data_IF_304163942724
#
_entry.id   IF_304163942724
#
_cell.length_a   1.000
_cell.length_b   1.000
_cell.length_c   1.000
_cell.angle_alpha   90.00
_cell.angle_beta   90.00
_cell.angle_gamma   90.00
#
_symmetry.space_group_name_H-M   'P 1'
#
loop_
_entity.id
_entity.type
_entity.pdbx_description
1 polymer ?
#
# COMPACT_ATOMS: atom_id res chain seq x y z
N UNK A 1 -20.73 -2.02 -30.36
CA UNK A 1 -20.89 -3.56 -30.33
C UNK A 1 -19.27 -4.14 -30.62
N UNK A 2 -18.54 -3.24 -31.41
CA UNK A 2 -16.93 -3.53 -31.56
C UNK A 2 -16.65 -2.31 -30.83
N UNK A 3 -16.39 -1.58 -30.00
CA UNK A 3 -15.97 -1.11 -28.84
C UNK A 3 -15.81 -1.79 -27.20
N UNK A 4 -17.06 -2.42 -27.12
CA UNK A 4 -17.39 -2.91 -25.99
C UNK A 4 -16.40 -4.40 -26.20
N UNK A 5 -16.52 -5.10 -27.53
CA UNK A 5 -15.44 -6.13 -27.33
C UNK A 5 -14.34 -5.74 -27.44
N UNK A 6 -13.46 -5.05 -28.45
CA UNK A 6 -12.13 -4.34 -28.36
C UNK A 6 -11.86 -3.98 -27.05
N UNK A 7 -12.52 -3.45 -25.79
CA UNK A 7 -11.80 -2.79 -24.70
C UNK A 7 -12.44 -4.30 -23.31
N UNK A 8 -13.16 -5.07 -23.73
CA UNK A 8 -13.22 -6.59 -23.10
C UNK A 8 -11.62 -7.12 -23.33
N UNK A 9 -11.21 -7.18 -24.64
CA UNK A 9 -10.01 -7.96 -25.15
C UNK A 9 -9.07 -7.33 -24.34
N UNK A 10 -8.47 -5.75 -24.48
CA UNK A 10 -7.95 -5.31 -23.39
C UNK A 10 -7.91 -5.40 -22.12
N UNK A 11 -8.87 -5.14 -21.42
CA UNK A 11 -9.06 -5.32 -20.25
C UNK A 11 -8.30 -7.07 -19.67
N UNK A 12 -9.18 -7.94 -20.56
CA UNK A 12 -8.31 -8.99 -20.05
C UNK A 12 -6.71 -9.46 -20.30
N UNK A 13 -6.53 -9.11 -21.74
CA UNK A 13 -5.02 -9.43 -21.56
C UNK A 13 -4.24 -8.14 -20.77
N UNK A 14 -4.74 -6.76 -20.18
CA UNK A 14 -4.34 -6.36 -19.22
C UNK A 14 -4.14 -6.91 -17.48
N UNK A 15 -5.47 -7.82 -17.52
CA UNK A 15 -5.76 -7.94 -16.29
C UNK A 15 -4.94 -9.39 -15.98
N UNK A 16 -5.05 -10.26 -17.06
CA UNK A 16 -4.69 -11.43 -17.60
C UNK A 16 -2.80 -11.08 -17.51
N UNK A 17 -2.54 -10.29 -17.94
CA UNK A 17 -0.88 -10.28 -17.83
C UNK A 17 -0.24 -10.06 -16.40
N UNK A 18 -1.50 -9.13 -15.66
CA UNK A 18 -0.94 -9.04 -14.22
C UNK A 18 -0.80 -9.84 -13.26
N UNK A 19 -2.37 -10.96 -13.74
CA UNK A 19 -2.77 -12.18 -12.80
C UNK A 19 -1.53 -13.24 -13.16
N UNK A 20 -0.92 -13.21 -14.02
CA UNK A 20 0.12 -14.03 -14.99
C UNK A 20 1.32 -13.97 -14.35
N UNK A 21 1.48 -12.77 -13.47
CA UNK A 21 2.93 -12.46 -13.08
C UNK A 21 3.84 -13.46 -12.26
N UNK A 22 4.90 -13.32 -12.41
CA UNK A 22 5.40 -14.97 -11.61
C UNK A 22 5.51 -15.91 -12.70
N UNK A 23 4.97 -16.02 -13.38
CA UNK A 23 4.91 -16.69 -14.75
C UNK A 23 5.99 -16.27 -15.99
N UNK A 24 6.22 -17.14 -16.87
CA UNK A 24 7.45 -16.74 -18.07
C UNK A 24 6.28 -15.77 -18.74
N UNK A 25 4.87 -15.42 -18.94
CA UNK A 25 4.40 -14.45 -19.40
C UNK A 25 3.96 -13.25 -18.85
N UNK A 26 4.14 -13.10 -17.69
CA UNK A 26 3.77 -12.09 -16.71
C UNK A 26 4.23 -11.15 -16.77
N UNK A 27 3.92 -10.02 -17.07
CA UNK A 27 4.11 -8.55 -16.69
C UNK A 27 4.58 -7.69 -15.42
N UNK A 28 5.08 -7.01 -15.22
CA UNK A 28 4.64 -6.34 -13.75
C UNK A 28 3.66 -5.49 -14.12
N UNK A 29 2.92 -5.39 -13.11
CA UNK A 29 1.51 -4.39 -13.05
C UNK A 29 1.47 -3.29 -13.87
N UNK A 30 2.51 -2.86 -13.62
CA UNK A 30 2.59 -1.19 -14.29
C UNK A 30 2.76 -1.22 -15.83
N UNK A 31 4.17 -2.05 -16.06
CA UNK A 31 4.07 -2.71 -17.52
C UNK A 31 2.95 -3.03 -18.17
N UNK A 32 2.06 -3.62 -17.71
CA UNK A 32 0.94 -4.22 -18.35
C UNK A 32 -0.16 -3.76 -18.12
N UNK A 33 -0.21 -2.16 -17.04
CA UNK A 33 -1.24 -1.61 -17.42
C UNK A 33 -0.69 -0.39 -18.11
N UNK A 34 0.38 0.22 -18.40
CA UNK A 34 0.67 0.97 -19.83
C UNK A 34 0.44 0.41 -21.03
N UNK A 35 0.27 -0.99 -20.83
CA UNK A 35 0.42 -1.51 -22.68
C UNK A 35 -1.66 -1.60 -22.34
N UNK A 36 -2.05 -1.89 -21.95
CA UNK A 36 -3.60 -1.53 -21.89
C UNK A 36 -3.97 -0.64 -22.28
N UNK A 37 -3.30 0.42 -21.06
CA UNK A 37 -3.38 2.10 -21.58
C UNK A 37 -3.03 2.66 -22.86
N UNK A 38 -2.03 2.21 -24.25
CA UNK A 38 -1.57 2.01 -25.23
C UNK A 38 -2.45 1.84 -26.10
N UNK A 39 -3.27 0.54 -25.89
CA UNK A 39 -3.96 -0.15 -26.55
C UNK A 39 -5.29 0.18 -26.67
N UNK A 40 -5.89 0.98 -25.54
CA UNK A 40 -7.35 1.74 -25.31
C UNK A 40 -7.27 2.85 -26.46
N UNK A 41 -5.84 3.26 -26.42
CA UNK A 41 -5.69 4.59 -27.38
C UNK A 41 -5.69 4.42 -28.50
N UNK A 42 -4.54 3.41 -28.74
CA UNK A 42 -4.29 2.99 -30.65
C UNK A 42 -5.60 2.08 -30.83
N UNK A 43 -6.22 1.50 -30.30
CA UNK A 43 -7.61 0.94 -31.13
C UNK A 43 -9.03 2.01 -30.96
N UNK A 44 -8.58 2.94 -30.41
CA UNK A 44 -9.41 4.23 -30.82
C UNK A 44 -10.79 3.95 -29.96
N UNK A 45 -10.40 3.24 -28.67
CA UNK A 45 -11.71 2.82 -27.67
C UNK A 45 -11.85 4.11 -26.62
N UNK A 46 -11.03 4.79 -26.45
CA UNK A 46 -10.13 6.00 -25.97
C UNK A 46 -10.08 7.79 -26.52
N UNK A 47 -10.50 8.27 -26.91
CA UNK A 47 -9.30 8.98 -28.21
C UNK A 47 -8.19 10.21 -27.49
N UNK A 48 -7.19 10.33 -27.91
CA UNK A 48 -6.07 10.85 -26.68
C UNK A 48 -6.78 11.64 -25.80
N UNK A 49 -6.88 12.90 -26.34
CA UNK A 49 -7.72 13.95 -25.70
C UNK A 49 -8.24 13.59 -24.59
N UNK A 50 -8.91 12.61 -24.27
CA UNK A 50 -9.59 12.24 -23.08
C UNK A 50 -9.24 11.02 -22.44
N UNK A 51 -8.46 10.29 -23.16
CA UNK A 51 -7.17 9.62 -22.36
C UNK A 51 -6.44 10.53 -21.09
N UNK A 52 -5.66 11.63 -22.14
CA UNK A 52 -5.03 12.42 -21.29
C UNK A 52 -5.81 13.48 -20.38
N UNK A 53 -7.08 13.69 -20.54
CA UNK A 53 -7.86 14.37 -19.35
C UNK A 53 -8.54 13.88 -18.23
N UNK A 54 -7.95 12.20 -18.54
CA UNK A 54 -8.88 11.23 -17.29
C UNK A 54 -7.68 10.74 -16.63
N UNK A 55 -6.61 11.03 -16.77
CA UNK A 55 -5.42 11.10 -15.26
C UNK A 55 -5.65 12.27 -14.53
N UNK A 56 -6.16 11.60 -13.47
CA UNK A 56 -5.87 12.56 -12.21
C UNK A 56 -4.88 12.84 -11.58
N UNK A 57 -4.46 14.33 -12.07
CA UNK A 57 -3.19 14.51 -11.86
C UNK A 57 -3.24 15.42 -10.39
N UNK A 58 -4.35 15.51 -9.60
CA UNK A 58 -4.14 15.39 -7.86
C UNK A 58 -3.96 14.25 -7.41
N UNK A 59 -3.98 13.07 -7.87
CA UNK A 59 -3.87 11.84 -7.42
C UNK A 59 -2.08 12.00 -7.53
N UNK A 60 -1.95 11.77 -9.02
CA UNK A 60 -0.17 11.88 -9.27
C UNK A 60 0.64 12.35 -9.05
N UNK A 61 0.30 13.88 -8.32
CA UNK A 61 1.27 15.05 -7.72
C UNK A 61 1.26 14.63 -6.13
N UNK A 62 0.38 14.14 -5.69
CA UNK A 62 0.31 13.54 -4.29
C UNK A 62 1.51 12.48 -4.02
N UNK A 63 1.00 11.49 -4.88
CA UNK A 63 2.25 10.42 -4.87
C UNK A 63 3.37 10.80 -5.34
N UNK A 64 3.66 11.53 -5.94
CA UNK A 64 4.97 12.19 -6.50
C UNK A 64 5.75 13.08 -5.15
N UNK A 65 5.12 13.39 -4.66
CA UNK A 65 5.10 14.17 -3.20
C UNK A 65 5.62 13.31 -2.12
N UNK A 66 4.88 12.81 -2.33
CA UNK A 66 4.87 11.14 -0.53
C UNK A 66 6.00 10.93 -0.87
N UNK A 67 6.04 10.10 -2.38
CA UNK A 67 7.08 9.20 -2.59
C UNK A 67 8.25 9.82 -2.57
N UNK A 68 8.30 11.30 -2.84
CA UNK A 68 9.62 12.00 -2.63
C UNK A 68 9.90 12.04 -0.87
N UNK A 69 9.64 12.13 0.15
CA UNK A 69 9.70 12.01 1.16
C UNK A 69 10.02 10.81 1.92
N UNK A 70 9.16 9.71 1.23
CA UNK A 70 9.34 8.43 1.57
C UNK A 70 11.47 7.96 1.14
N UNK A 71 11.02 8.33 -0.29
CA UNK A 71 12.75 8.20 -0.94
C UNK A 71 13.74 8.84 -0.40
N UNK A 72 13.49 10.18 0.25
CA UNK A 72 14.47 10.92 0.62
C UNK A 72 14.92 10.24 2.09
N UNK A 73 13.82 9.71 2.74
CA UNK A 73 14.14 8.38 4.20
C UNK A 73 15.47 7.40 3.52
N UNK A 74 14.59 6.65 2.66
CA UNK A 74 15.33 5.81 2.23
C UNK A 74 16.78 5.87 1.65
N UNK A 75 17.13 6.73 0.98
CA UNK A 75 18.60 7.29 0.55
C UNK A 75 19.20 7.97 1.49
N UNK A 76 18.69 8.47 2.70
CA UNK A 76 19.44 8.91 3.65
C UNK A 76 19.82 7.58 4.42
N UNK A 77 19.28 6.35 4.29
CA UNK A 77 19.45 5.33 4.63
C UNK A 77 18.81 5.13 6.20
N UNK A 78 18.04 5.82 6.64
CA UNK A 78 17.21 6.20 7.89
C UNK A 78 16.49 4.84 8.09
N UNK A 79 16.12 4.34 7.53
CA UNK A 79 15.09 2.74 7.56
C UNK A 79 16.26 2.14 8.13
N UNK A 80 17.31 2.11 7.47
CA UNK A 80 18.10 0.59 7.64
C UNK A 80 18.73 0.65 8.55
N UNK A 81 19.24 2.10 9.36
CA UNK A 81 19.38 2.23 10.96
C UNK A 81 18.32 1.97 11.61
N UNK A 82 17.02 1.76 11.17
CA UNK A 82 15.69 1.84 12.21
C UNK A 82 15.76 -0.23 12.35
N UNK A 83 16.11 -0.68 11.06
CA UNK A 83 16.25 -2.09 11.37
C UNK A 83 17.26 -2.25 12.13
N UNK A 84 18.63 -2.39 12.09
CA UNK A 84 19.77 -2.39 12.70
C UNK A 84 19.67 -2.09 14.84
N UNK A 85 18.70 -1.11 14.69
CA UNK A 85 18.71 -0.61 16.17
C UNK A 85 17.57 -1.72 16.52
N UNK A 86 16.41 -2.17 16.08
CA UNK A 86 15.60 -3.21 16.17
C UNK A 86 16.03 -4.44 17.01
N UNK A 87 17.20 -5.10 15.85
CA UNK A 87 17.86 -6.10 16.25
C UNK A 87 18.69 -6.10 17.15
N UNK A 88 19.50 -4.75 17.13
CA UNK A 88 20.64 -4.55 17.98
C UNK A 88 20.27 -4.47 19.78
N UNK A 89 18.51 -4.26 20.07
CA UNK A 89 18.09 -3.97 20.60
C UNK A 89 17.33 -4.82 21.63
N UNK A 90 16.89 -6.09 20.67
CA UNK A 90 16.37 -7.03 21.36
C UNK A 90 17.23 -8.10 21.91
N UNK A 91 17.07 -8.72 22.72
CA UNK A 91 16.95 -9.83 23.85
C UNK A 91 16.74 -11.58 23.33
N UNK A 92 15.25 -11.63 22.44
CA UNK A 92 15.35 -12.78 22.19
C UNK A 92 14.57 -12.56 21.04
N UNK A 93 14.28 -13.78 20.17
CA UNK A 93 13.23 -13.45 18.84
C UNK A 93 12.16 -13.16 19.10
N UNK A 94 11.72 -13.78 20.00
CA UNK A 94 9.93 -13.33 20.21
C UNK A 94 10.09 -11.80 20.28
N UNK A 95 10.78 -11.19 20.97
CA UNK A 95 11.03 -9.38 21.06
C UNK A 95 11.72 -9.03 19.69
N UNK A 96 12.20 -9.60 18.94
CA UNK A 96 12.77 -9.12 17.79
C UNK A 96 11.39 -9.35 16.84
N UNK A 97 10.84 -10.38 16.68
CA UNK A 97 9.69 -10.75 15.79
C UNK A 97 8.39 -9.22 15.82
N UNK A 98 8.27 -9.40 17.41
CA UNK A 98 7.00 -8.20 18.16
C UNK A 98 7.75 -6.78 17.03
N UNK A 99 8.99 -6.12 17.76
CA UNK A 99 9.61 -5.29 17.66
C UNK A 99 9.60 -4.75 15.98
N UNK A 100 10.12 -5.95 15.44
CA UNK A 100 10.18 -5.67 13.67
C UNK A 100 8.37 -5.20 13.24
N UNK A 101 7.53 -5.94 13.56
CA UNK A 101 6.57 -6.34 13.29
C UNK A 101 5.66 -4.44 13.67
N UNK A 102 5.87 -4.33 14.48
CA UNK A 102 5.52 -2.98 15.41
C UNK A 102 5.66 -1.87 14.60
N UNK A 103 6.90 -1.96 14.02
CA UNK A 103 7.96 -0.66 14.06
C UNK A 103 7.34 -0.76 12.28
N UNK A 104 7.58 -1.62 11.78
CA UNK A 104 7.31 -1.80 9.97
C UNK A 104 6.02 -0.95 10.33
N UNK A 105 4.87 -1.95 10.93
CA UNK A 105 3.52 -1.37 11.00
C UNK A 105 3.17 0.46 11.28
N UNK A 106 4.22 0.98 11.82
CA UNK A 106 4.50 1.93 12.61
C UNK A 106 4.55 3.07 11.26
N UNK A 107 5.87 2.45 10.79
CA UNK A 107 6.62 3.56 9.88
C UNK A 107 5.10 3.32 8.34
N UNK A 108 5.07 2.53 8.36
CA UNK A 108 3.71 2.36 7.48
C UNK A 108 2.68 2.97 7.53
N UNK A 109 2.41 3.22 8.71
CA UNK A 109 1.12 4.41 8.57
C UNK A 109 1.17 5.95 8.39
N UNK A 110 2.67 6.41 7.66
CA UNK A 110 3.48 7.07 7.77
C UNK A 110 3.83 7.42 6.22
N UNK A 111 4.42 5.86 5.99
CA UNK A 111 5.35 6.22 4.72
C UNK A 111 4.52 4.36 3.90
N UNK A 112 4.68 4.54 2.91
CA UNK A 112 3.99 3.44 1.51
C UNK A 112 4.86 2.24 2.31
N UNK A 113 3.54 1.33 2.29
CA UNK A 113 3.84 -0.05 2.43
C UNK A 113 5.03 -0.58 1.89
N UNK A 114 4.84 -0.49 0.21
CA UNK A 114 6.47 -0.65 -0.72
C UNK A 114 7.57 -0.19 -0.22
N UNK A 115 7.67 1.49 -0.08
CA UNK A 115 9.16 1.71 0.87
C UNK A 115 9.55 1.10 1.72
N UNK A 116 8.69 0.78 2.99
CA UNK A 116 9.41 0.24 4.24
C UNK A 116 9.54 -1.19 4.05
N UNK A 117 8.72 -1.46 3.22
CA UNK A 117 9.18 -3.27 2.56
C UNK A 117 10.38 -3.45 1.99
N UNK A 118 10.62 -2.83 1.10
CA UNK A 118 12.02 -2.28 0.24
C UNK A 118 13.14 -2.06 1.13
N UNK A 119 12.69 -1.30 2.12
CA UNK A 119 13.86 -0.56 2.70
C UNK A 119 14.82 -1.69 3.98
N UNK A 120 13.40 -1.72 4.57
CA UNK A 120 13.87 -2.91 5.72
C UNK A 120 14.22 -3.99 5.17
N UNK A 121 13.79 -5.04 4.61
CA UNK A 121 13.68 -6.63 3.89
C UNK A 121 15.47 -7.43 3.86
N UNK A 122 16.01 -5.47 2.83
CA UNK A 122 17.30 -6.36 2.51
C UNK A 122 18.41 -6.05 3.89
N UNK A 123 18.27 -5.00 5.01
CA UNK A 123 18.66 -5.47 6.13
C UNK A 123 18.53 -6.40 7.15
N UNK A 124 17.21 -6.99 6.92
CA UNK A 124 17.07 -7.93 8.28
C UNK A 124 17.60 -9.17 7.15
N UNK A 125 17.66 -8.90 5.95
CA UNK A 125 18.69 -10.26 4.70
C UNK A 125 19.98 -10.15 5.41
N UNK A 126 20.80 -8.91 5.55
CA UNK A 126 22.17 -8.84 5.79
C UNK A 126 22.37 -9.59 7.33
N UNK A 127 21.26 -8.81 8.57
CA UNK A 127 21.59 -9.43 9.71
C UNK A 127 21.30 -11.23 9.63
N UNK A 128 20.46 -11.72 8.88
CA UNK A 128 20.42 -13.35 8.71
C UNK A 128 21.79 -14.45 8.86
N UNK A 129 22.85 -13.31 8.15
CA UNK A 129 24.08 -13.78 8.32
C UNK A 129 25.20 -13.50 9.04
N UNK A 130 24.83 -12.42 10.02
CA UNK A 130 25.65 -11.87 10.73
C UNK A 130 25.14 -12.44 12.20
N UNK A 131 23.87 -12.40 11.84
CA UNK A 131 23.47 -12.86 14.30
C UNK A 131 22.79 -14.82 13.72
N UNK A 132 23.33 -15.21 12.56
CA UNK A 132 22.78 -16.79 12.03
C UNK A 132 21.39 -16.31 12.72
N UNK A 133 20.67 -15.43 12.66
CA UNK A 133 19.24 -15.87 13.08
C UNK A 133 18.27 -16.23 11.46
N UNK A 134 17.29 -16.95 11.85
CA UNK A 134 16.40 -17.65 10.78
C UNK A 134 15.73 -16.00 10.83
N UNK A 135 15.70 -15.36 9.34
CA UNK A 135 15.29 -14.42 8.83
C UNK A 135 13.81 -14.40 8.75
N UNK A 136 13.18 -16.09 8.07
CA UNK A 136 12.26 -16.19 7.64
C UNK A 136 10.78 -15.26 8.71
N UNK A 137 10.79 -15.60 9.78
CA UNK A 137 9.80 -14.98 11.27
C UNK A 137 9.79 -13.71 10.71
N UNK A 138 10.85 -12.45 10.37
CA UNK A 138 11.15 -11.38 10.93
C UNK A 138 10.67 -10.60 9.33
N UNK A 139 10.93 -11.40 8.43
CA UNK A 139 10.28 -10.83 7.07
C UNK A 139 8.55 -11.32 6.78
N UNK A 140 8.12 -12.42 7.41
CA UNK A 140 6.59 -12.18 7.72
C UNK A 140 6.29 -11.19 8.78
N UNK A 141 6.67 -11.17 9.74
CA UNK A 141 6.18 -10.04 10.46
C UNK A 141 6.78 -8.69 9.61
N UNK A 142 7.26 -8.15 9.09
CA UNK A 142 7.89 -7.08 8.20
C UNK A 142 6.48 -7.14 6.98
N UNK A 143 5.96 -8.41 6.03
CA UNK A 143 5.16 -8.06 5.23
C UNK A 143 3.78 -7.77 6.18
N UNK A 144 3.21 -8.48 7.12
CA UNK A 144 1.90 -8.30 7.93
C UNK A 144 2.08 -7.14 8.59
N UNK A 145 3.29 -6.59 9.05
CA UNK A 145 3.28 -4.80 9.92
C UNK A 145 2.85 -4.06 9.19
N UNK A 146 3.45 -3.97 7.61
CA UNK A 146 3.50 -3.02 6.59
C UNK A 146 1.68 -2.78 6.45
N UNK A 147 1.45 -3.85 5.62
CA UNK A 147 -0.07 -4.14 5.33
C UNK A 147 -0.92 -3.88 6.52
N UNK A 148 -1.10 -4.66 7.40
CA UNK A 148 -1.41 -3.52 9.08
C UNK A 148 -1.33 -2.36 8.92
N UNK A 149 -0.32 -1.82 9.00
CA UNK A 149 -0.25 -0.52 9.81
C UNK A 149 -0.55 -0.03 8.46
N UNK A 150 -0.47 0.03 7.07
CA UNK A 150 -0.87 1.03 6.15
C UNK A 150 -2.69 1.30 5.84
N UNK A 151 -3.17 0.44 6.64
CA UNK A 151 -4.32 0.73 6.91
C UNK A 151 -5.42 2.37 7.61
N UNK A 152 -4.54 2.47 8.44
CA UNK A 152 -4.54 3.46 9.43
C UNK A 152 -4.98 5.00 9.14
N UNK A 153 -4.46 4.76 7.89
CA UNK A 153 -4.14 6.74 7.25
C UNK A 153 -4.41 6.19 5.89
N UNK A 154 -4.65 7.49 5.31
CA UNK A 154 -4.89 7.96 3.42
C UNK A 154 -3.30 7.72 3.02
N UNK A 155 -2.39 7.97 3.61
CA UNK A 155 -0.92 7.68 2.45
C UNK A 155 -0.36 6.77 3.22
N UNK A 156 -0.74 5.47 3.86
CA UNK A 156 -0.24 4.08 3.98
C UNK A 156 0.17 3.39 3.14
N UNK A 157 -1.18 3.77 1.68
CA UNK A 157 -0.78 2.70 0.29
C UNK A 157 -1.63 4.07 -0.25
N UNK A 158 -1.70 3.39 -1.53
CA UNK A 158 -1.96 4.05 -2.97
C UNK A 158 -3.50 4.04 -2.66
N UNK A 159 -3.76 2.74 -2.74
CA UNK A 159 -5.44 2.55 -2.74
C UNK A 159 -6.17 3.62 -1.72
N UNK A 160 -5.56 3.44 -0.43
CA UNK A 160 -6.58 4.12 0.35
C UNK A 160 -6.26 5.87 0.36
N UNK A 161 -5.43 6.39 -0.87
CA UNK A 161 -5.14 7.85 -1.32
C UNK A 161 -6.41 7.91 -2.03
N UNK A 162 -6.42 6.73 -3.32
CA UNK A 162 -7.52 6.81 -4.08
C UNK A 162 -8.64 6.75 -3.51
N UNK A 163 -9.39 6.07 -2.58
CA UNK A 163 -10.28 6.34 -1.91
C UNK A 163 -10.60 7.64 -1.19
N UNK A 164 -9.45 7.80 -0.30
CA UNK A 164 -9.84 9.38 0.29
C UNK A 164 -10.00 10.51 -0.85
N UNK A 165 -9.24 10.36 -2.19
CA UNK A 165 -9.28 11.33 -2.96
C UNK A 165 -10.77 11.72 -3.57
N UNK A 166 -11.41 10.05 -4.33
CA UNK A 166 -12.53 9.99 -5.49
C UNK A 166 -13.60 9.68 -4.78
N UNK A 167 -13.59 9.38 -3.36
CA UNK A 167 -14.96 8.80 -2.50
C UNK A 167 -15.89 10.00 -2.38
N UNK A 168 -15.57 11.23 -2.34
CA UNK A 168 -15.87 12.17 -1.85
C UNK A 168 -15.92 12.55 -0.43
N UNK A 169 -15.05 11.99 0.53
CA UNK A 169 -15.37 11.98 2.25
C UNK A 169 -14.89 13.56 2.03
N UNK A 170 -15.64 13.97 3.09
CA UNK A 170 -15.46 15.24 3.42
C UNK A 170 -14.41 15.45 4.50
N UNK A 171 -13.66 14.73 5.10
CA UNK A 171 -12.86 15.08 6.19
C UNK A 171 -11.61 13.47 6.23
N UNK A 172 -11.41 13.11 4.84
CA UNK A 172 -10.53 11.82 4.77
C UNK A 172 -9.51 11.96 5.96
N UNK A 173 -8.74 12.82 6.17
CA UNK A 173 -7.87 12.14 7.63
C UNK A 173 -8.27 12.03 8.80
N UNK A 174 -9.17 12.64 9.19
CA UNK A 174 -9.80 12.34 10.18
C UNK A 174 -10.93 11.01 10.57
N UNK A 175 -11.59 11.09 9.24
CA UNK A 175 -12.24 9.74 9.05
C UNK A 175 -11.52 8.58 9.09
N UNK A 176 -10.19 8.49 8.37
CA UNK A 176 -9.54 7.06 8.68
C UNK A 176 -8.81 6.99 9.91
N UNK A 177 -8.74 8.11 10.48
CA UNK A 177 -8.20 8.24 11.63
C UNK A 177 -9.45 7.30 12.85
N UNK A 178 -10.34 8.10 13.13
CA UNK A 178 -11.07 7.74 13.55
C UNK A 178 -12.01 6.38 13.59
N UNK A 179 -12.28 5.97 11.98
CA UNK A 179 -12.62 4.73 11.85
C UNK A 179 -11.68 3.82 11.49
N UNK A 180 -10.54 4.04 11.42
CA UNK A 180 -9.75 2.72 11.01
C UNK A 180 -8.60 2.77 12.17
N UNK A 181 -7.81 3.93 12.64
CA UNK A 181 -6.93 3.62 13.90
C UNK A 181 -7.00 2.82 15.01
N UNK A 182 -8.59 3.08 15.42
CA UNK A 182 -8.66 1.85 16.94
C UNK A 182 -8.87 0.79 15.98
N UNK A 183 -9.04 0.27 15.63
CA UNK A 183 -9.42 -1.13 14.95
C UNK A 183 -8.05 -1.73 14.34
N UNK A 184 -7.14 -0.89 13.90
CA UNK A 184 -5.87 -1.17 13.72
C UNK A 184 -4.86 -1.69 14.59
N UNK A 185 -4.88 -0.76 15.81
CA UNK A 185 -4.21 -0.90 17.06
C UNK A 185 -4.67 -2.21 17.13
N UNK A 186 -6.06 -2.60 17.48
CA UNK A 186 -6.21 -3.51 18.31
C UNK A 186 -5.99 -5.12 17.48
N UNK A 187 -5.72 -4.77 15.97
CA UNK A 187 -5.03 -5.98 14.94
C UNK A 187 -3.87 -6.07 15.40
N UNK A 188 -2.93 -5.31 15.55
CA UNK A 188 -1.78 -5.27 16.20
C UNK A 188 -1.37 -5.55 17.40
N UNK A 189 -1.84 -5.44 18.48
CA UNK A 189 -2.12 -6.28 19.35
C UNK A 189 -2.61 -7.77 19.76
N UNK A 190 -3.21 -8.35 18.57
CA UNK A 190 -3.83 -9.53 18.36
C UNK A 190 -3.05 -9.88 17.93
N UNK A 191 -2.23 -9.86 16.77
CA UNK A 191 -1.49 -10.33 15.41
C UNK A 191 -0.23 -10.39 16.08
N UNK A 192 0.30 -9.35 17.10
CA UNK A 192 1.57 -10.04 17.54
C UNK A 192 1.60 -11.42 18.59
N UNK A 193 0.89 -11.39 19.28
CA UNK A 193 0.75 -12.94 19.66
C UNK A 193 0.98 -14.28 18.93
N UNK A 194 0.14 -13.89 17.94
CA UNK A 194 -0.25 -15.24 16.97
C UNK A 194 0.93 -15.00 16.19
N UNK A 195 1.75 -14.18 16.10
CA UNK A 195 3.41 -14.44 15.14
C UNK A 195 4.10 -14.43 15.71
N UNK A 196 4.56 -14.77 17.14
CA UNK A 196 5.44 -14.95 17.64
C UNK A 196 5.35 -16.52 18.44
N UNK A 197 3.86 -16.88 18.76
CA UNK A 197 3.23 -18.48 18.68
C UNK A 197 3.60 -18.80 17.49
N UNK A 198 3.18 -18.29 15.82
CA UNK A 198 3.17 -19.17 14.76
C UNK A 198 4.82 -19.38 14.54
N UNK A 199 5.41 -18.45 14.74
CA UNK A 199 7.18 -19.00 14.48
C UNK A 199 7.83 -19.45 15.29
N UNK A 200 7.18 -20.23 16.52
CA UNK A 200 7.94 -20.50 17.83
C UNK A 200 8.75 -19.66 18.29
N UNK A 201 8.85 -18.68 17.82
CA UNK A 201 9.73 -17.36 18.40
C UNK A 201 9.90 -17.96 19.67
N UNK A 202 11.46 -18.99 19.91
CA UNK A 202 11.54 -19.09 21.80
C UNK A 202 12.85 -18.51 22.38
N UNK A 203 12.65 -18.79 23.50
CA UNK A 203 13.65 -17.94 24.65
C UNK A 203 15.37 -18.28 24.12
N UNK A 204 15.71 -18.54 22.54
CA UNK A 204 16.65 -18.74 22.24
C UNK A 204 17.92 -17.26 22.40
N UNK A 205 18.50 -16.84 23.17
CA UNK A 205 19.41 -15.57 23.53
C UNK A 205 20.07 -15.45 22.20
N UNK A 206 19.29 -14.00 21.60
CA UNK A 206 20.60 -13.75 20.27
C UNK A 206 21.53 -12.86 20.96
N UNK A 207 22.79 -13.34 19.81
CA UNK A 207 23.82 -13.43 20.55
C UNK A 207 24.45 -12.79 19.10
N UNK A 208 24.37 -10.72 19.12
CA UNK A 208 25.00 -10.50 18.22
C UNK A 208 26.46 -10.22 18.51
N UNK A 209 27.45 -10.55 17.27
CA UNK A 209 28.42 -10.59 17.34
C UNK A 209 28.55 -8.50 17.15
N UNK A 210 29.24 -8.36 17.65
CA UNK A 210 29.27 -6.71 17.63
C UNK A 210 29.50 -5.83 16.16
N UNK A 211 28.05 -5.66 15.95
CA UNK A 211 27.80 -4.83 14.63
C UNK A 211 28.36 -3.66 14.35
N UNK A 212 28.75 -3.00 13.59
CA UNK A 212 28.39 -1.75 13.75
C UNK A 212 27.81 -0.92 13.07
N UNK A 213 26.93 0.10 13.68
CA UNK A 213 25.82 0.89 13.14
C UNK A 213 25.68 1.01 12.13
N UNK A 214 25.32 0.91 10.82
CA UNK A 214 25.19 1.43 9.21
C UNK A 214 24.77 2.91 9.98
N UNK A 215 25.60 3.78 9.28
CA UNK A 215 25.85 5.32 8.76
C UNK A 215 24.70 5.66 7.76
N UNK A 216 23.98 6.81 8.96
CA UNK A 216 22.84 7.41 8.02
C UNK A 216 22.90 9.18 7.84
N UNK A 217 22.34 9.51 6.67
CA UNK A 217 22.83 11.20 6.44
C UNK A 217 21.33 11.66 6.95
N UNK A 218 21.78 12.42 8.33
CA UNK A 218 21.09 13.00 9.30
C UNK A 218 20.47 13.74 8.95
N UNK A 219 21.03 14.63 8.05
CA UNK A 219 20.03 16.17 7.21
C UNK A 219 19.17 15.44 6.50
N UNK A 220 19.61 15.07 5.67
CA UNK A 220 18.73 14.50 4.86
C UNK A 220 17.02 13.39 5.93
N UNK A 221 18.21 12.83 6.45
CA UNK A 221 16.68 12.41 7.23
C UNK A 221 15.62 13.12 8.22
N UNK A 222 16.33 14.25 8.92
CA UNK A 222 15.53 14.96 9.77
C UNK A 222 14.80 15.56 8.84
N UNK A 223 15.59 16.18 7.89
CA UNK A 223 14.72 17.08 7.04
C UNK A 223 13.05 16.52 6.48
N UNK A 224 13.39 14.73 6.11
CA UNK A 224 12.58 13.94 5.71
C UNK A 224 11.32 13.88 6.86
N UNK A 225 12.09 13.43 7.84
CA UNK A 225 11.05 13.37 8.74
C UNK A 225 9.97 14.86 9.34
N UNK A 226 11.05 15.95 9.61
CA UNK A 226 10.15 17.12 9.30
C UNK A 226 9.05 17.64 8.17
N UNK A 227 9.29 17.41 7.48
CA UNK A 227 8.45 17.37 6.57
C UNK A 227 7.01 16.72 6.66
N UNK A 228 7.20 15.17 6.82
CA UNK A 228 6.04 13.96 7.30
C UNK A 228 5.72 14.74 8.74
N UNK A 229 6.28 15.03 9.17
CA UNK A 229 5.72 15.44 10.66
C UNK A 229 4.79 16.29 10.64
N UNK A 230 4.90 17.72 9.57
CA UNK A 230 4.65 18.65 9.87
C UNK A 230 3.26 18.91 8.79
N UNK A 231 3.47 17.90 7.71
CA UNK A 231 2.32 17.47 6.92
C UNK A 231 0.96 16.97 7.07
N UNK A 232 1.10 15.91 8.52
CA UNK A 232 0.11 15.21 9.58
C UNK A 232 -0.68 16.20 10.22
N UNK A 233 -0.51 16.98 10.98
CA UNK A 233 -1.17 17.86 11.55
C UNK A 233 -1.62 19.05 10.72
N UNK A 234 -1.27 19.24 9.22
CA UNK A 234 -1.57 20.39 8.36
C UNK A 234 -2.89 19.55 7.78
N UNK A 235 -2.88 18.40 7.62
CA UNK A 235 -4.05 17.66 6.67
C UNK A 235 -4.75 17.59 7.87
N UNK A 236 -4.81 17.11 8.95
CA UNK A 236 -6.13 17.14 9.85
C UNK A 236 -6.55 18.87 10.23
N UNK A 237 -6.02 19.51 10.14
CA UNK A 237 -6.26 20.82 9.89
C UNK A 237 -6.73 21.60 9.09
N UNK A 238 -6.79 20.98 7.76
CA UNK A 238 -7.71 20.76 6.46
C UNK A 238 -8.50 20.60 6.52
N UNK A 239 -8.97 19.62 6.97
CA UNK A 239 -10.08 18.60 7.52
C UNK A 239 -11.19 19.36 8.40
N UNK A 240 -10.32 20.10 9.54
CA UNK A 240 -11.11 21.16 10.07
C UNK A 240 -11.74 22.59 9.66
N UNK A 241 -10.58 23.37 9.48
CA UNK A 241 -10.69 24.99 8.84
C UNK A 241 -10.66 24.58 7.66
N UNK A 242 -11.70 25.72 7.29
CA UNK A 242 -12.21 25.82 5.45
C UNK A 242 -10.67 26.81 5.17
N UNK A 243 -9.91 26.19 4.26
CA UNK A 243 -8.41 26.50 3.83
C UNK A 243 -9.09 27.60 2.29
N UNK A 244 -8.54 28.47 1.81
CA UNK A 244 -8.08 28.95 0.56
C UNK A 244 -8.41 27.67 -0.58
N UNK A 245 -8.67 28.04 -2.08
CA UNK A 245 -9.17 26.57 -2.64
C UNK A 245 -7.73 26.21 -3.20
N UNK A 246 -6.11 27.05 -3.23
CA UNK A 246 -5.37 26.79 -3.81
C UNK A 246 -4.33 25.90 -2.25
N UNK A 247 -5.22 26.10 -1.28
CA UNK A 247 -4.42 25.47 -0.21
C UNK A 247 -5.19 23.84 0.02
N UNK A 248 -4.85 22.56 -0.86
CA UNK A 248 -5.01 21.32 -0.75
C UNK A 248 -3.82 20.55 -0.54
N UNK A 249 -4.42 19.56 0.11
CA UNK A 249 -3.58 18.12 0.52
C UNK A 249 -2.65 17.89 -0.51
N UNK A 250 -2.75 18.32 -2.04
CA UNK A 250 -2.26 18.04 -3.22
C UNK A 250 -1.01 19.03 -2.91
N UNK A 251 -1.12 20.12 -3.09
CA UNK A 251 -0.51 21.93 -3.07
C UNK A 251 0.44 21.56 -2.20
N UNK A 252 -0.03 21.28 -0.47
CA UNK A 252 0.81 21.53 0.35
C UNK A 252 2.15 20.31 0.33
N UNK A 253 1.82 19.03 -0.10
CA UNK A 253 2.77 17.66 -0.16
C UNK A 253 3.48 18.33 -1.38
N UNK A 254 3.46 18.73 -2.58
CA UNK A 254 4.62 19.42 -3.40
C UNK A 254 5.49 20.67 -2.71
N UNK A 255 4.48 21.35 -1.92
CA UNK A 255 5.46 22.26 -1.59
C UNK A 255 6.05 21.76 -0.28
N UNK A 256 5.89 21.03 0.67
CA UNK A 256 7.15 20.00 1.13
C UNK A 256 7.81 19.69 0.23
N UNK A 257 7.58 18.35 -0.71
CA UNK A 257 8.68 18.01 -1.35
C UNK A 257 9.95 18.96 -2.22
N UNK A 258 8.83 19.95 -2.80
CA UNK A 258 9.82 21.24 -3.33
C UNK A 258 10.75 21.72 -2.43
N UNK A 259 10.58 21.51 -1.07
CA UNK A 259 11.19 22.41 -0.37
C UNK A 259 12.66 21.48 0.27
N UNK A 260 12.24 20.13 0.14
CA UNK A 260 12.88 19.01 0.28
C UNK A 260 14.43 18.76 -0.67
N UNK A 261 13.48 18.82 -2.01
CA UNK A 261 14.30 18.80 -3.45
C UNK A 261 15.67 20.30 -3.06
N UNK A 262 15.45 21.60 -2.59
CA UNK A 262 15.78 22.47 -2.62
C UNK A 262 17.05 22.31 -1.43
N UNK A 263 16.81 21.87 -0.46
CA UNK A 263 17.24 21.57 0.68
C UNK A 263 18.98 20.75 0.30
N UNK A 264 17.97 19.53 -0.17
CA UNK A 264 19.18 18.17 0.10
C UNK A 264 20.29 18.30 -1.23
N UNK A 265 21.34 17.94 -1.05
CA UNK A 265 22.09 18.06 -2.57
C UNK A 265 22.01 16.46 -3.35
N UNK A 266 21.47 15.56 -2.40
CA UNK A 266 21.03 13.68 -3.52
C UNK A 266 19.69 14.19 -3.82
N UNK A 267 19.37 15.04 -4.60
CA UNK A 267 18.42 15.02 -4.91
C UNK A 267 17.63 14.80 -6.19
N UNK A 268 19.01 14.47 -6.82
CA UNK A 268 19.20 13.11 -8.17
C UNK A 268 19.05 11.69 -7.21
N UNK A 269 19.69 11.46 -6.75
CA UNK A 269 19.28 10.36 -5.56
C UNK A 269 18.09 10.22 -5.62
N UNK A 270 17.13 11.15 -4.46
CA UNK A 270 16.10 10.94 -4.19
C UNK A 270 15.05 10.95 -5.61
N UNK A 271 15.12 11.48 -6.67
CA UNK A 271 14.17 11.65 -7.31
C UNK A 271 14.55 9.96 -8.56
N UNK A 272 15.75 9.60 -8.52
CA UNK A 272 15.30 8.65 -9.09
C UNK A 272 14.80 7.17 -8.42
N UNK A 273 15.28 6.93 -6.96
CA UNK A 273 14.93 5.85 -5.87
C UNK A 273 13.36 6.56 -5.96
N UNK A 274 12.24 7.49 -6.53
CA UNK A 274 11.35 7.25 -5.97
C UNK A 274 10.34 5.99 -6.86
N UNK A 275 9.18 5.62 -6.03
CA UNK A 275 8.50 4.50 -7.06
C UNK A 275 7.88 5.05 -8.28
N UNK A 276 8.64 5.37 -9.35
CA UNK A 276 8.02 5.26 -10.53
C UNK A 276 7.04 4.10 -11.29
N UNK A 277 7.35 2.85 -10.52
CA UNK A 277 6.07 2.04 -11.21
C UNK A 277 5.02 1.90 -10.54
N UNK A 278 4.89 3.09 -9.58
CA UNK A 278 3.34 3.01 -8.92
C UNK A 278 3.06 3.92 -9.45
N UNK A 279 3.56 5.05 -9.85
CA UNK A 279 2.72 6.40 -10.76
C UNK A 279 3.01 5.74 -12.41
N UNK A 280 3.68 5.21 -12.44
CA UNK A 280 3.06 4.88 -14.38
C UNK A 280 1.93 4.00 -14.08
N UNK A 281 2.06 3.05 -13.36
CA UNK A 281 0.41 2.73 -13.19
C UNK A 281 -0.88 2.90 -12.62
N UNK A 282 -0.98 4.46 -12.15
CA UNK A 282 -1.41 5.01 -11.92
C UNK A 282 -1.89 5.99 -13.15
N UNK A 283 -1.25 6.23 -14.10
CA UNK A 283 -1.36 6.71 -15.18
C UNK A 283 -2.01 6.16 -16.40
N UNK A 284 -1.54 4.90 -16.09
CA UNK A 284 -1.82 3.52 -17.22
C UNK A 284 -3.73 3.53 -16.77
N UNK A 285 -3.56 2.87 -15.52
CA UNK A 285 -4.83 3.04 -14.84
C UNK A 285 -6.38 3.64 -14.82
N UNK A 286 -5.83 5.12 -15.26
CA UNK A 286 -7.07 5.85 -15.19
C UNK A 286 -7.07 6.12 -16.68
N UNK A 287 -6.22 5.68 -17.39
CA UNK A 287 -6.79 5.53 -19.02
C UNK A 287 -7.92 4.52 -19.09
N UNK A 288 -7.02 3.55 -18.83
CA UNK A 288 -7.93 1.55 -18.84
C UNK A 288 -9.51 1.96 -18.01
N UNK A 289 -9.31 2.76 -17.08
CA UNK A 289 -10.58 2.75 -16.46
C UNK A 289 -11.43 3.30 -17.32
N UNK A 290 -10.97 5.06 -17.50
CA UNK A 290 -12.21 5.43 -18.74
C UNK A 290 -12.74 4.62 -20.06
N UNK A 291 -11.82 3.55 -20.64
CA UNK A 291 -12.16 3.06 -21.32
C UNK A 291 -13.32 2.00 -21.45
N UNK A 292 -12.89 1.52 -19.90
CA UNK A 292 -14.06 0.33 -19.61
C UNK A 292 -15.02 1.17 -19.01
N UNK A 293 -15.22 2.41 -18.58
CA UNK A 293 -16.18 3.11 -18.36
C UNK A 293 -17.19 3.48 -19.50
N UNK A 294 -16.64 3.50 -20.34
CA UNK A 294 -17.15 4.69 -21.87
C UNK A 294 -17.51 2.91 -22.74
N UNK A 295 -17.16 2.07 -22.94
CA UNK A 295 -17.39 1.09 -23.40
C UNK A 295 -18.42 0.43 -22.82
N UNK A 296 -18.71 0.51 -21.07
CA UNK A 296 -19.67 -0.61 -20.60
C UNK A 296 -19.13 -1.56 -19.91
N UNK A 297 -17.50 -1.90 -20.40
CA UNK A 297 -17.18 -3.46 -20.48
C UNK A 297 -17.49 -3.39 -18.41
N UNK A 298 -17.37 -1.99 -17.76
CA UNK A 298 -17.20 -1.99 -16.69
C UNK A 298 -18.34 -2.87 -15.56
N UNK A 299 -19.33 -2.43 -16.39
CA UNK A 299 -20.98 -3.03 -15.65
C UNK A 299 -20.95 -4.23 -16.08
N UNK A 300 -20.16 -4.84 -17.38
CA UNK A 300 -20.97 -6.24 -17.25
C UNK A 300 -20.36 -6.76 -16.40
N UNK A 301 -19.21 -6.65 -16.39
CA UNK A 301 -17.95 -7.65 -15.17
C UNK A 301 -18.88 -7.29 -13.59
N UNK A 302 -19.05 -6.11 -13.44
CA UNK A 302 -19.48 -5.74 -12.48
C UNK A 302 -20.42 -6.95 -11.70
N UNK A 303 -21.50 -7.06 -13.01
CA UNK A 303 -22.46 -8.62 -12.47
C UNK A 303 -22.09 -9.40 -11.98
N UNK A 304 -20.43 -9.94 -12.41
CA UNK A 304 -20.20 -11.19 -11.51
C UNK A 304 -19.23 -11.21 -10.72
N UNK A 305 -18.78 -9.90 -9.95
CA UNK A 305 -17.69 -9.74 -9.30
C UNK A 305 -18.87 -9.14 -7.71
N UNK A 306 -18.30 -9.42 -6.25
CA UNK A 306 -19.00 -9.56 -5.36
C UNK A 306 -19.55 -8.22 -5.11
N UNK A 307 -21.05 -7.68 -5.37
CA UNK A 307 -22.09 -6.70 -4.79
C UNK A 307 -21.50 -5.68 -3.67
N UNK A 308 -21.11 -4.54 -3.60
CA UNK A 308 -20.63 -3.97 -2.70
C UNK A 308 -21.87 -3.06 -1.99
N UNK A 309 -23.07 -4.00 -2.06
CA UNK A 309 -24.38 -3.75 -1.80
C UNK A 309 -24.22 -3.34 0.26
N UNK A 310 -23.44 -4.06 0.87
CA UNK A 310 -23.44 -4.40 2.03
C UNK A 310 -22.10 -4.62 2.64
N UNK A 311 -21.75 -4.31 3.99
CA UNK A 311 -20.35 -4.49 5.04
C UNK A 311 -19.67 -5.71 4.13
N UNK A 312 -20.55 -6.71 4.40
CA UNK A 312 -20.03 -8.11 4.41
C UNK A 312 -19.62 -8.42 2.45
N UNK A 313 -20.46 -7.65 1.48
CA UNK A 313 -20.02 -7.57 0.46
C UNK A 313 -19.03 -7.12 0.04
N UNK A 314 -18.50 -5.58 0.53
CA UNK A 314 -17.67 -4.61 0.62
C UNK A 314 -16.51 -5.71 0.79
N UNK A 315 -16.58 -5.87 2.31
CA UNK A 315 -15.01 -7.39 2.66
C UNK A 315 -14.32 -8.42 1.83
N UNK A 316 -15.71 -8.97 1.07
CA UNK A 316 -15.39 -10.17 0.34
C UNK A 316 -15.16 -9.46 -0.97
N UNK A 317 -15.53 -8.43 -1.66
CA UNK A 317 -14.82 -7.99 -2.47
C UNK A 317 -13.70 -7.31 -2.78
N UNK A 318 -13.32 -6.66 -1.37
CA UNK A 318 -12.05 -5.93 -0.87
C UNK A 318 -10.89 -7.30 -1.07
N UNK A 319 -11.19 -8.22 -0.41
CA UNK A 319 -10.38 -9.78 0.10
C UNK A 319 -10.22 -10.59 -1.22
N UNK A 320 -11.59 -10.84 -2.05
CA UNK A 320 -10.89 -11.84 -3.08
C UNK A 320 -10.76 -11.08 -4.12
N UNK A 321 -11.49 -10.04 -4.27
CA UNK A 321 -11.09 -9.68 -6.08
C UNK A 321 -9.69 -8.81 -5.69
N UNK A 322 -8.71 -8.63 -4.80
CA UNK A 322 -7.70 -8.04 -4.55
C UNK A 322 -6.65 -9.46 -4.97
N UNK A 323 -7.22 -10.59 -4.88
CA UNK A 323 -6.11 -11.82 -5.08
C UNK A 323 -5.80 -11.76 -6.26
N UNK A 324 -6.55 -11.31 -7.12
CA UNK A 324 -6.93 -11.66 -9.29
C UNK A 324 -6.32 -10.60 -9.22
N UNK A 325 -6.43 -9.09 -8.75
CA UNK A 325 -5.79 -8.13 -10.08
C UNK A 325 -5.22 -7.18 -8.51
N UNK A 326 -4.82 -7.50 -7.74
CA UNK A 326 -4.15 -6.40 -6.97
C UNK A 326 -5.30 -5.10 -6.27
N UNK A 327 -4.65 -4.85 -4.66
CA UNK A 327 -5.14 -3.84 -4.39
C UNK A 327 -5.52 -2.59 -4.50
N UNK A 328 -4.93 -2.06 -5.60
CA UNK A 328 -5.33 -0.64 -6.30
C UNK A 328 -6.23 -0.92 -7.14
N UNK A 329 -5.78 -1.74 -8.98
CA UNK A 329 -6.47 -1.89 -9.56
C UNK A 329 -8.14 -2.28 -9.13
N UNK A 330 -7.84 -3.16 -8.33
CA UNK A 330 -9.57 -3.72 -7.39
C UNK A 330 -10.20 -2.08 -7.01
N UNK A 331 -9.72 -1.44 -6.40
CA UNK A 331 -9.87 -0.10 -5.88
C UNK A 331 -10.45 0.55 -6.83
N UNK A 332 -9.76 0.86 -7.96
CA UNK A 332 -10.33 1.62 -9.05
C UNK A 332 -11.18 0.99 -10.20
N UNK A 333 -11.42 -0.41 -9.87
CA UNK A 333 -12.83 -0.50 -10.20
C UNK A 333 -14.08 -0.39 -9.43
N UNK A 334 -13.97 -0.51 -8.12
CA UNK A 334 -14.78 -0.49 -7.19
C UNK A 334 -15.48 0.87 -6.79
N UNK A 335 -14.50 1.90 -6.66
CA UNK A 335 -15.08 3.38 -6.83
C UNK A 335 -16.29 3.87 -7.95
N UNK A 336 -16.21 3.65 -9.08
CA UNK A 336 -16.95 4.16 -10.02
C UNK A 336 -18.04 3.13 -9.47
N UNK A 337 -17.91 1.76 -9.19
CA UNK A 337 -19.08 0.80 -9.57
C UNK A 337 -19.91 1.12 -8.21
N UNK A 338 -19.55 1.68 -7.38
CA UNK A 338 -19.93 1.89 -5.44
C UNK A 338 -20.87 3.35 -6.21
N UNK A 339 -19.91 4.29 -6.17
CA UNK A 339 -20.76 5.25 -6.93
C UNK A 339 -21.89 5.29 -7.56
N UNK A 340 -21.94 4.40 -8.78
CA UNK A 340 -22.96 4.14 -9.05
C UNK A 340 -24.17 3.42 -8.46
N UNK A 341 -23.76 2.50 -7.86
CA UNK A 341 -24.58 1.92 -6.81
C UNK A 341 -25.34 2.70 -5.87
N UNK A 342 -25.03 4.17 -5.95
CA UNK A 342 -25.76 5.27 -5.15
C UNK A 342 -25.12 5.56 -3.46
N UNK A 343 -23.57 4.80 -3.46
CA UNK A 343 -22.73 4.83 -2.36
C UNK A 343 -22.09 6.32 -3.20
N UNK A 344 -22.86 7.45 -2.26
CA UNK A 344 -22.31 8.55 -2.22
C UNK A 344 -21.20 8.85 -1.31
N UNK A 345 -20.63 9.99 -0.79
CA UNK A 345 -20.15 10.70 0.88
C UNK A 345 -20.63 9.92 1.93
N UNK A 346 -22.38 10.59 1.91
CA UNK A 346 -22.62 9.96 3.10
C UNK A 346 -22.62 8.94 3.58
N UNK A 347 -22.12 7.58 2.46
CA UNK A 347 -21.51 6.58 3.13
C UNK A 347 -20.48 6.55 3.59
N UNK A 348 -20.12 6.96 4.29
CA UNK A 348 -18.47 7.06 4.93
C UNK A 348 -18.49 5.42 5.18
N UNK A 349 -18.62 4.51 6.42
CA UNK A 349 -18.80 3.47 6.52
C UNK A 349 -17.97 2.62 5.80
N UNK A 350 -18.84 2.39 4.11
CA UNK A 350 -18.77 1.37 3.45
C UNK A 350 -17.81 2.18 2.48
N UNK A 351 -17.05 3.92 2.55
CA UNK A 351 -15.49 3.67 1.98
C UNK A 351 -14.72 3.83 3.09
N UNK A 352 -14.71 3.36 4.21
CA UNK A 352 -14.18 2.80 5.00
C UNK A 352 -13.85 1.23 4.71
N UNK A 353 -14.73 1.27 4.77
CA UNK A 353 -14.75 -0.84 4.52
C UNK A 353 -14.13 -1.12 3.53
N UNK A 354 -13.89 -0.49 2.41
CA UNK A 354 -13.19 -0.88 1.00
C UNK A 354 -12.02 -0.41 1.29
N UNK A 355 -11.32 0.32 1.93
CA UNK A 355 -10.32 0.97 2.34
C UNK A 355 -9.51 -0.22 3.29
N UNK A 356 -10.55 -0.73 4.50
CA UNK A 356 -9.77 -2.00 5.23
C UNK A 356 -9.16 -3.13 4.47
N UNK A 357 -11.18 -3.83 3.85
CA UNK A 357 -10.62 -4.76 3.53
C UNK A 357 -9.93 -4.73 2.19
N UNK A 358 -9.56 -4.13 1.44
CA UNK A 358 -9.08 -4.32 0.13
C UNK A 358 -7.44 -4.13 0.79
N UNK A 359 -6.57 -3.43 1.39
CA UNK A 359 -5.84 -3.47 2.05
C UNK A 359 -5.43 -4.40 2.96
N UNK A 360 -5.85 -5.15 3.85
CA UNK A 360 -5.80 -6.16 4.64
C UNK A 360 -5.64 -7.30 3.60
N UNK A 361 -6.53 -7.70 2.13
CA UNK A 361 -6.44 -8.45 1.35
C UNK A 361 -4.91 -8.64 0.92
N UNK A 362 -3.85 -8.01 1.23
CA UNK A 362 -2.22 -8.10 0.91
C UNK A 362 -1.92 -8.95 1.84
N UNK A 363 -2.51 -9.39 3.05
CA UNK A 363 -2.28 -10.59 3.77
C UNK A 363 -2.49 -11.94 3.90
N UNK A 364 -3.14 -12.16 2.81
CA UNK A 364 -3.27 -13.27 2.20
C UNK A 364 -2.79 -14.06 1.75
N UNK A 365 -2.50 -13.40 0.77
CA UNK A 365 -1.44 -14.40 -0.34
C UNK A 365 0.02 -13.60 -0.74
N UNK A 366 0.92 -13.86 -0.98
CA UNK A 366 2.10 -13.37 -1.66
C UNK A 366 2.02 -12.44 -3.14
N UNK A 367 1.02 -12.06 -3.49
CA UNK A 367 0.90 -12.14 -4.54
C UNK A 367 -0.50 -10.59 -4.47
N UNK A 368 -1.19 -10.76 -3.47
CA UNK A 368 -2.05 -9.68 -2.98
C UNK A 368 -1.48 -8.49 -2.63
N UNK A 369 -0.11 -7.97 -2.34
CA UNK A 369 0.04 -7.19 -1.95
C UNK A 369 1.46 -6.64 -3.43
N UNK A 370 1.95 -5.65 -3.19
CA UNK A 370 3.24 -5.28 -3.92
C UNK A 370 4.14 -4.97 -3.06
N UNK A 371 4.44 -5.30 -2.10
CA UNK A 371 4.86 -4.93 -0.46
C UNK A 371 5.17 -6.12 -0.56
N UNK A 372 4.49 -7.17 -0.01
CA UNK A 372 5.19 -9.04 -0.18
C UNK A 372 6.11 -9.59 -0.99
N UNK A 373 6.01 -8.36 -2.30
CA UNK A 373 6.76 -9.27 -3.67
C UNK A 373 7.97 -8.43 -3.53
N UNK A 374 8.10 -7.06 -2.99
CA UNK A 374 8.79 -6.36 -2.64
C UNK A 374 10.26 -6.99 -1.92
N UNK A 375 9.57 -7.27 -0.84
CA UNK A 375 10.31 -7.91 0.64
C UNK A 375 10.73 -9.16 0.18
N UNK A 376 9.70 -10.16 -0.55
CA UNK A 376 10.34 -11.16 -1.18
C UNK A 376 11.67 -11.35 -1.91
N UNK A 377 11.55 -10.79 -2.82
CA UNK A 377 12.66 -10.47 -3.98
C UNK A 377 13.75 -9.73 -3.18
N UNK A 378 13.61 -8.67 -2.48
CA UNK A 378 14.35 -7.84 -1.98
C UNK A 378 15.61 -8.55 -0.87
N UNK A 379 14.81 -9.59 -0.18
CA UNK A 379 15.34 -10.80 0.76
C UNK A 379 16.01 -11.96 -0.05
N UNK A 380 14.95 -12.68 -1.21
CA UNK A 380 15.87 -13.38 -1.88
C UNK A 380 17.70 -13.02 -2.52
N UNK A 381 17.23 -12.06 -2.95
CA UNK A 381 19.02 -11.69 -3.59
C UNK A 381 19.84 -11.40 -2.54
N UNK A 382 20.06 -11.28 -1.42
CA UNK A 382 20.92 -11.25 -0.77
C UNK A 382 20.87 -12.44 0.61
N UNK A 383 19.26 -13.53 0.74
CA UNK A 383 19.50 -14.71 1.46
C UNK A 383 19.91 -15.59 0.31
N UNK A 384 19.20 -15.69 -0.97
CA UNK A 384 18.70 -16.75 -1.61
C UNK A 384 17.78 -17.65 -1.25
N UNK A 385 16.86 -17.28 -0.07
CA UNK A 385 15.62 -17.37 -0.08
C UNK A 385 14.54 -16.34 0.10
N UNK A 386 13.27 -16.69 -0.66
CA UNK A 386 12.24 -15.88 -0.66
C UNK A 386 11.14 -16.57 0.29
N UNK A 387 9.92 -15.91 0.01
CA UNK A 387 8.74 -16.69 0.48
C UNK A 387 8.00 -17.54 -0.39
N UNK A 388 8.02 -19.03 0.17
CA UNK A 388 6.96 -19.95 -0.44
C UNK A 388 5.52 -19.40 -0.58
N UNK A 389 4.77 -19.32 -1.79
CA UNK A 389 3.07 -19.24 -1.88
C UNK A 389 2.36 -20.08 -1.09
N UNK A 390 2.80 -21.31 -0.96
CA UNK A 390 1.92 -21.90 0.00
C UNK A 390 1.85 -21.90 1.44
N UNK A 391 3.40 -21.19 2.05
CA UNK A 391 3.99 -21.07 3.00
C UNK A 391 3.22 -19.55 3.68
N UNK A 392 3.02 -18.94 2.55
CA UNK A 392 2.64 -17.29 2.70
C UNK A 392 1.25 -17.32 3.02
N UNK A 393 0.55 -18.14 2.07
CA UNK A 393 -0.78 -18.67 2.45
C UNK A 393 -1.48 -18.80 3.27
N UNK A 394 -0.37 -19.85 4.48
CA UNK A 394 -0.76 -20.62 5.40
C UNK A 394 -1.01 -20.00 6.78
N UNK A 395 -0.09 -18.84 6.63
CA UNK A 395 0.28 -18.10 8.11
C UNK A 395 -0.68 -16.37 7.17
N UNK A 396 -0.72 -16.27 6.03
CA UNK A 396 -1.63 -15.33 6.07
C UNK A 396 -3.27 -15.41 5.88
N UNK A 397 -3.72 -16.17 5.78
CA UNK A 397 -5.28 -17.07 5.77
C UNK A 397 -5.57 -16.78 7.29
N UNK A 398 -4.54 -17.10 8.27
CA UNK A 398 -4.86 -16.72 9.71
C UNK A 398 -4.95 -15.55 10.22
N UNK A 399 -4.03 -14.53 9.72
CA UNK A 399 -3.77 -13.02 9.62
C UNK A 399 -4.73 -12.55 9.05
N UNK A 400 -5.42 -12.80 8.06
CA UNK A 400 -5.90 -12.21 7.05
C UNK A 400 -7.98 -11.87 8.45
N UNK A 401 -7.71 -13.47 8.23
CA UNK A 401 -9.31 -13.98 8.96
C UNK A 401 -9.58 -12.73 9.96
N UNK A 402 -8.79 -12.72 11.11
CA UNK A 402 -8.21 -12.23 12.73
C UNK A 402 -8.58 -10.44 11.65
N UNK A 403 -7.54 -10.21 11.09
CA UNK A 403 -8.08 -8.86 11.15
C UNK A 403 -9.23 -8.38 9.98
N UNK A 404 -9.53 -9.14 9.30
CA UNK A 404 -10.91 -8.58 8.67
C UNK A 404 -12.07 -8.88 9.86
N UNK A 405 -12.23 -9.83 10.68
CA UNK A 405 -13.21 -9.96 11.47
C UNK A 405 -12.90 -8.28 12.83
N UNK A 406 -12.11 -8.25 13.05
CA UNK A 406 -11.51 -6.96 14.21
C UNK A 406 -12.52 -5.80 13.35
N UNK A 407 -11.96 -5.11 12.14
CA UNK A 407 -12.49 -4.77 11.37
C UNK A 407 -14.13 -4.47 10.93
N UNK A 408 -14.19 -5.82 10.60
CA UNK A 408 -15.91 -5.68 10.13
C UNK A 408 -16.50 -5.43 11.88
N UNK A 409 -16.32 -6.09 12.34
CA UNK A 409 -17.19 -6.19 13.76
C UNK A 409 -16.96 -4.72 14.16
N UNK A 410 -15.77 -3.93 14.26
CA UNK A 410 -15.65 -2.68 14.28
C UNK A 410 -16.78 -1.54 13.58
N UNK A 411 -16.92 -1.69 12.57
CA UNK A 411 -17.38 -0.79 11.58
C UNK A 411 -18.53 -1.31 11.53
N UNK A 412 -19.40 -2.42 11.83
CA UNK A 412 -20.55 -2.76 11.74
C UNK A 412 -20.99 -2.14 13.39
N UNK A 413 -20.46 -2.17 14.44
CA UNK A 413 -20.15 -0.78 15.66
C UNK A 413 -20.54 0.58 15.16
N UNK A 414 -19.59 0.56 14.41
CA UNK A 414 -19.72 2.26 13.95
C UNK A 414 -21.06 2.52 13.58
N UNK A 415 -21.65 1.69 12.67
CA UNK A 415 -23.19 1.90 11.76
C UNK A 415 -23.97 1.84 12.39
N UNK A 416 -23.89 1.40 13.97
CA UNK A 416 -24.94 1.12 14.83
C UNK A 416 -25.48 2.30 15.50
N UNK A 417 -24.33 3.19 16.22
CA UNK A 417 -23.91 4.34 16.45
C UNK A 417 -24.37 5.69 15.66
#
# INVERSE_FOLDING_TARGET
MSVFIEDSIVLALTYGLIAARGTRFGLQPWAAMLLGASLTILMGIVPPSVAFSSINLDVILFLVSLFTIASALEVSGFLGYIAYRLVASSKSPAELVSKVFLSSAALSMFLTNDGVAGSMAPVIASMQKQARLNAKPLLYSLAFGVTIGSVALPIGNPQNLLIALDSGMAKPFIEFIVFLLPPTLINLAITTPILVRMFRAGDQSIKMDALDPPSFDKGLAYAALAALGALMPLYILMDVVPMPAYVTPVTVSLGAASILYAYTEKRREVVMNLDWPTILFFIGLFIVSEGALRSGVLYAIASYLPRPTNLLGIFAAGILVSQVISNVPMVAIYIPLMQRLGIGPGNLIDWIALAASSTIAGNLTLIGAASNVIASESFERRSGEGFGFIEFFKYGVIVTIVNALVYYLWLLLMRAI
#
